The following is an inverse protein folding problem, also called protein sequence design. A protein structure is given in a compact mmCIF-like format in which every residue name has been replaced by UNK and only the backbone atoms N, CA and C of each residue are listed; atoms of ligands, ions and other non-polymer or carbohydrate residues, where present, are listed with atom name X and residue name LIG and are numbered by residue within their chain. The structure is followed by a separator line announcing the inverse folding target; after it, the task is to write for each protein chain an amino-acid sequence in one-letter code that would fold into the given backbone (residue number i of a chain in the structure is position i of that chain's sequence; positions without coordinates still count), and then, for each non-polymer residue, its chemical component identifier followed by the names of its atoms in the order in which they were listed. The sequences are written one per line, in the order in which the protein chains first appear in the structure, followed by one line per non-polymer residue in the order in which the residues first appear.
data_IF_558351883262
#
_entry.id   IF_558351883262
#
_cell.length_a   1.000
_cell.length_b   1.000
_cell.length_c   1.000
_cell.angle_alpha   90.00
_cell.angle_beta   90.00
_cell.angle_gamma   90.00
#
_symmetry.space_group_name_H-M   'P 1'
#
loop_
_entity.id
_entity.type
_entity.pdbx_description
1 polymer ?
#
# COMPACT_ATOMS: atom_id res chain seq x y z
N UNK A 1 -18.04 -19.33 5.64
CA UNK A 1 -19.08 -19.66 6.45
C UNK A 1 -18.37 -18.25 7.72
N UNK A 2 -19.30 -17.24 7.34
CA UNK A 2 -19.47 -16.27 8.09
C UNK A 2 -19.92 -16.27 9.51
N UNK A 3 -19.36 -16.35 10.54
CA UNK A 3 -19.92 -16.37 12.12
C UNK A 3 -20.55 -14.77 12.69
N UNK A 4 -19.89 -14.13 12.05
CA UNK A 4 -20.61 -12.43 13.11
C UNK A 4 -21.28 -12.20 11.63
N UNK A 5 -22.26 -11.41 12.17
CA UNK A 5 -23.88 -10.41 11.65
C UNK A 5 -23.22 -9.18 11.03
N UNK A 6 -23.53 -8.73 9.95
CA UNK A 6 -23.14 -7.17 9.83
C UNK A 6 -22.16 -5.92 10.49
N UNK A 7 -23.45 -5.78 11.87
CA UNK A 7 -23.07 -4.82 12.64
C UNK A 7 -21.77 -5.10 13.59
N UNK A 8 -21.79 -6.81 14.24
CA UNK A 8 -20.71 -7.14 14.80
C UNK A 8 -19.35 -7.29 14.01
N UNK A 9 -19.52 -7.38 12.66
CA UNK A 9 -18.30 -7.43 11.75
C UNK A 9 -17.69 -5.77 12.00
N UNK A 10 -18.73 -4.85 11.63
CA UNK A 10 -18.13 -3.48 11.29
C UNK A 10 -17.72 -3.43 12.41
N UNK A 11 -18.01 -2.94 13.77
CA UNK A 11 -18.00 -2.65 15.41
C UNK A 11 -16.38 -3.47 15.42
N UNK A 12 -16.00 -5.05 15.27
CA UNK A 12 -14.71 -5.50 15.18
C UNK A 12 -13.48 -5.09 14.27
N UNK A 13 -14.25 -4.70 12.88
CA UNK A 13 -12.98 -4.04 11.84
C UNK A 13 -13.34 -2.80 12.28
N UNK A 14 -13.91 -1.98 13.00
CA UNK A 14 -13.29 -0.38 13.65
C UNK A 14 -12.50 -0.44 14.38
N UNK A 15 -12.60 -1.32 15.69
CA UNK A 15 -11.73 -1.69 16.75
C UNK A 15 -10.52 -2.29 16.14
N UNK A 16 -10.45 -3.13 15.26
CA UNK A 16 -9.13 -3.36 14.93
C UNK A 16 -8.08 -2.53 14.67
N UNK A 17 -8.86 -2.03 12.81
CA UNK A 17 -8.36 -1.11 12.51
C UNK A 17 -7.93 0.06 13.42
N UNK A 18 -8.70 0.42 14.55
CA UNK A 18 -8.04 1.59 15.35
C UNK A 18 -7.33 1.07 16.32
N UNK A 19 -7.17 -0.10 16.57
CA UNK A 19 -5.83 -0.73 17.51
C UNK A 19 -4.50 -0.80 16.52
N UNK A 20 -4.51 -1.91 15.55
CA UNK A 20 -3.62 -1.46 14.28
C UNK A 20 -2.76 -0.01 14.40
N UNK A 21 -3.08 1.00 13.93
CA UNK A 21 -2.31 2.24 14.59
C UNK A 21 -2.16 2.60 15.68
N UNK A 22 -1.90 1.88 16.79
CA UNK A 22 -1.91 1.96 18.41
C UNK A 22 -0.35 1.12 18.74
N UNK A 23 -0.09 0.47 17.65
CA UNK A 23 0.98 -0.47 17.40
C UNK A 23 2.39 0.53 18.56
N UNK A 24 3.15 0.26 18.72
CA UNK A 24 4.49 0.65 19.64
C UNK A 24 5.23 1.04 18.35
N UNK A 25 5.97 0.00 17.21
CA UNK A 25 6.74 0.55 16.23
C UNK A 25 6.30 1.52 15.14
N UNK A 26 6.78 2.37 14.56
CA UNK A 26 5.70 2.44 12.96
C UNK A 26 5.81 1.67 12.28
N UNK A 27 6.74 1.12 11.51
CA UNK A 27 6.80 -0.12 10.87
C UNK A 27 5.69 -1.47 11.11
N UNK A 28 5.55 -1.36 12.27
CA UNK A 28 4.28 -2.38 12.58
C UNK A 28 3.32 -2.14 12.78
N UNK A 29 3.07 -0.40 13.00
CA UNK A 29 1.88 0.20 12.70
C UNK A 29 1.69 0.34 11.37
N UNK A 30 2.13 0.99 10.32
CA UNK A 30 1.97 0.81 8.77
C UNK A 30 1.37 -0.59 8.64
N UNK A 31 2.66 -1.70 8.56
CA UNK A 31 2.02 -2.65 8.11
C UNK A 31 0.35 -3.19 8.98
N UNK A 32 0.64 -3.23 10.03
CA UNK A 32 -1.10 -3.48 10.20
C UNK A 32 -2.39 -3.00 9.78
N UNK A 33 -1.97 -1.33 9.73
CA UNK A 33 -2.81 -0.58 9.53
C UNK A 33 -3.16 -0.87 7.90
N UNK A 34 -2.17 -0.82 6.87
CA UNK A 34 -2.32 -1.50 5.79
C UNK A 34 -3.52 -2.97 5.25
N UNK A 35 -2.82 -3.84 6.42
CA UNK A 35 -3.47 -4.71 6.47
C UNK A 35 -5.14 -5.05 6.92
N UNK A 36 -5.49 -4.11 7.43
CA UNK A 36 -6.64 -3.89 7.90
C UNK A 36 -7.62 -3.67 6.18
N UNK A 37 -7.38 -3.02 5.33
CA UNK A 37 -7.43 -2.95 4.52
C UNK A 37 -8.11 -3.59 3.53
N UNK A 38 -8.09 -5.28 4.06
CA UNK A 38 -8.19 -6.14 3.36
C UNK A 38 -9.81 -6.41 4.22
N UNK A 39 -10.09 -6.28 5.63
CA UNK A 39 -11.04 -6.36 6.35
C UNK A 39 -12.48 -5.19 5.76
N UNK A 40 -11.62 -5.08 4.81
CA UNK A 40 -13.43 -3.49 3.79
C UNK A 40 -13.36 -3.65 2.87
N UNK A 41 -12.45 -5.16 2.17
CA UNK A 41 -12.39 -5.62 0.47
C UNK A 41 -12.33 -7.40 0.47
N UNK A 42 -13.72 -8.05 0.82
CA UNK A 42 -13.25 -9.24 0.48
C UNK A 42 -13.84 -10.07 -0.46
N UNK A 43 -13.44 -10.60 -1.59
CA UNK A 43 -14.03 -11.39 -3.10
C UNK A 43 -14.16 -12.37 -2.64
N UNK A 44 -16.02 -12.54 -2.25
CA UNK A 44 -16.69 -13.25 -1.98
C UNK A 44 -17.62 -12.96 -2.50
N UNK A 45 -18.83 -13.55 -2.51
CA UNK A 45 -20.49 -13.12 -3.02
C UNK A 45 -21.14 -11.89 -2.77
N UNK A 46 -20.25 -12.87 -1.22
CA UNK A 46 -21.53 -11.53 -0.07
C UNK A 46 -20.30 -11.17 0.41
N UNK A 47 -19.16 -10.83 -0.33
CA UNK A 47 -18.28 -9.99 0.62
C UNK A 47 -18.31 -8.36 0.38
N UNK A 48 -17.94 -7.97 1.32
CA UNK A 48 -17.42 -6.08 1.72
C UNK A 48 -16.65 -5.77 0.73
N UNK A 49 -16.96 -5.20 0.03
CA UNK A 49 -16.32 -4.32 -0.95
C UNK A 49 -16.44 -2.67 -0.43
N UNK A 50 -15.93 -1.77 0.18
CA UNK A 50 -15.89 -0.51 0.39
C UNK A 50 -14.39 -0.28 0.25
N UNK A 51 -14.64 -0.08 -0.66
CA UNK A 51 -13.58 1.06 -1.54
C UNK A 51 -12.85 2.25 -0.43
N UNK A 52 -13.63 3.13 0.17
CA UNK A 52 -14.10 4.05 0.25
C UNK A 52 -12.51 3.66 1.89
N UNK A 53 -13.34 2.85 2.91
CA UNK A 53 -12.59 2.72 3.65
C UNK A 53 -11.10 1.76 3.81
N UNK A 54 -11.12 0.70 2.66
CA UNK A 54 -9.78 0.49 1.72
C UNK A 54 -8.55 1.91 1.66
N UNK A 55 -9.15 2.85 0.80
CA UNK A 55 -8.15 3.89 0.39
C UNK A 55 -7.98 5.07 1.81
N UNK A 56 -8.89 4.70 2.78
CA UNK A 56 -8.76 5.48 4.06
C UNK A 56 -7.72 4.71 4.99
N UNK A 57 -7.48 3.30 5.02
CA UNK A 57 -6.57 3.06 5.50
C UNK A 57 -4.75 2.66 4.80
N UNK A 58 -5.06 2.73 3.46
CA UNK A 58 -3.85 2.74 2.63
C UNK A 58 -3.21 4.23 2.75
N UNK A 59 -4.14 5.61 2.66
CA UNK A 59 -3.91 6.48 2.87
C UNK A 59 -3.45 6.94 4.25
N UNK A 60 -3.59 6.09 5.58
CA UNK A 60 -3.15 6.53 6.88
C UNK A 60 -1.92 5.68 6.80
N UNK A 61 -1.52 4.48 6.45
CA UNK A 61 -1.09 3.97 6.08
C UNK A 61 0.63 4.48 5.44
N UNK A 62 0.29 5.41 4.52
CA UNK A 62 1.22 6.50 3.86
C UNK A 62 1.61 7.17 4.93
N UNK A 63 0.69 8.10 5.36
CA UNK A 63 1.29 8.88 6.68
C UNK A 63 2.41 8.62 7.67
N UNK A 64 1.96 6.90 8.00
CA UNK A 64 2.72 6.52 9.33
C UNK A 64 3.50 6.00 8.45
N UNK A 65 4.17 5.54 7.21
CA UNK A 65 5.10 4.87 6.59
C UNK A 65 6.57 6.77 6.33
N UNK A 66 5.12 7.33 5.94
CA UNK A 66 6.02 8.82 5.68
C UNK A 66 7.01 9.27 7.59
N UNK A 67 6.25 9.04 8.24
CA UNK A 67 6.80 9.65 9.64
C UNK A 67 7.77 8.59 10.37
N UNK A 68 7.64 7.00 9.59
CA UNK A 68 8.46 6.34 10.17
C UNK A 68 10.11 6.91 8.85
N UNK A 69 9.83 7.07 8.05
CA UNK A 69 10.68 7.53 7.32
C UNK A 69 11.94 8.66 7.74
N UNK A 70 11.19 9.98 8.06
CA UNK A 70 11.16 11.32 8.68
C UNK A 70 11.96 10.84 10.16
N UNK A 71 11.61 10.02 11.02
CA UNK A 71 12.30 9.79 12.17
C UNK A 71 13.67 8.82 11.80
N UNK A 72 14.07 8.06 10.57
CA UNK A 72 15.16 7.39 10.21
C UNK A 72 15.74 8.43 9.65
N UNK A 73 15.06 9.24 8.89
CA UNK A 73 16.57 10.63 8.66
C UNK A 73 16.85 11.24 9.25
N UNK A 74 16.38 11.69 10.65
CA UNK A 74 16.96 12.34 11.91
C UNK A 74 17.84 11.53 12.69
N UNK A 75 17.67 10.41 12.52
CA UNK A 75 18.39 9.20 13.09
C UNK A 75 19.87 8.66 13.20
N UNK A 76 20.38 10.23 12.00
CA UNK A 76 22.18 10.09 11.67
C UNK A 76 22.45 8.32 11.32
N UNK A 77 22.05 8.43 9.88
CA UNK A 77 22.67 7.40 9.52
C UNK A 77 22.10 5.68 9.14
N UNK A 78 20.25 6.27 9.41
CA UNK A 78 20.19 5.04 8.74
C UNK A 78 18.85 5.52 7.74
N UNK A 79 18.80 4.84 6.47
CA UNK A 79 17.68 5.25 5.33
C UNK A 79 15.98 4.68 6.27
N UNK A 80 15.34 5.66 6.52
CA UNK A 80 13.72 4.40 6.57
C UNK A 80 13.62 3.85 5.21
N UNK A 81 12.58 2.50 5.95
CA UNK A 81 12.07 1.74 5.31
C UNK A 81 11.69 2.33 3.82
N UNK A 82 12.05 2.71 2.82
CA UNK A 82 11.25 2.50 1.84
C UNK A 82 10.75 1.70 1.19
N UNK A 83 10.87 0.52 1.55
CA UNK A 83 10.63 -0.97 1.49
C UNK A 83 8.82 -0.51 2.00
N UNK A 84 8.93 -0.15 2.93
CA UNK A 84 7.11 0.09 3.66
C UNK A 84 6.63 0.79 2.37
N UNK A 85 6.89 2.27 1.46
CA UNK A 85 6.24 2.44 0.36
C UNK A 85 6.46 1.44 -0.55
N UNK A 86 7.02 0.85 -0.88
CA UNK A 86 6.77 -0.28 -2.12
C UNK A 86 5.84 -1.02 -1.21
N UNK A 87 6.09 -1.93 -0.39
CA UNK A 87 4.72 -2.68 0.36
C UNK A 87 3.63 -1.93 0.38
N UNK A 88 3.29 -1.26 0.49
CA UNK A 88 1.68 -0.35 0.53
C UNK A 88 1.58 0.15 -1.49
N UNK A 89 2.51 0.63 -2.55
CA UNK A 89 2.19 0.81 -3.74
C UNK A 89 1.86 -0.63 -3.76
N UNK A 90 2.76 -1.80 -3.59
CA UNK A 90 1.85 -3.34 -4.21
C UNK A 90 0.87 -3.33 -3.29
N UNK A 91 -0.13 -2.95 -2.15
CA UNK A 91 -1.36 -3.11 -2.12
C UNK A 91 -1.77 -2.39 -2.97
N UNK A 92 -1.86 -1.16 -3.56
CA UNK A 92 -2.72 -0.36 -4.30
C UNK A 92 -2.49 -1.01 -5.24
N UNK A 93 -1.80 -1.60 -6.58
CA UNK A 93 -1.49 -2.41 -7.37
C UNK A 93 -3.04 -3.38 -6.93
N UNK A 94 -2.24 -4.13 -6.03
CA UNK A 94 -3.82 -5.20 -5.77
C UNK A 94 -5.34 -4.77 -5.60
N UNK A 95 -5.59 -3.74 -5.53
CA UNK A 95 -6.77 -2.79 -4.86
C UNK A 95 -7.34 -2.92 -6.62
N UNK A 96 -6.29 -2.02 -7.53
CA UNK A 96 -6.54 -1.49 -8.85
C UNK A 96 -6.89 -3.06 -9.56
N UNK A 97 -6.08 -3.47 -9.69
CA UNK A 97 -6.39 -4.94 -10.20
C UNK A 97 -7.82 -5.82 -10.00
N UNK A 98 -8.07 -5.94 -8.44
CA UNK A 98 -9.49 -6.16 -8.14
C UNK A 98 -10.64 -5.05 -8.24
N UNK A 99 -10.19 -4.03 -9.09
CA UNK A 99 -11.22 -2.93 -9.76
C UNK A 99 -11.77 -2.12 -8.81
N UNK A 100 -10.83 -1.67 -7.91
CA UNK A 100 -11.44 -0.59 -6.49
C UNK A 100 -11.38 0.74 -7.06
N UNK A 101 -12.83 1.19 -7.40
CA UNK A 101 -12.87 2.86 -8.23
C UNK A 101 -11.95 3.64 -7.27
N UNK A 102 -11.93 3.09 -6.29
CA UNK A 102 -10.91 4.01 -5.32
C UNK A 102 -9.80 4.30 -5.71
N UNK A 103 -9.22 3.41 -6.09
CA UNK A 103 -7.84 3.42 -6.43
C UNK A 103 -7.68 3.60 -8.19
N UNK A 104 -7.01 4.30 -8.13
CA UNK A 104 -6.39 4.92 -9.35
C UNK A 104 -5.12 4.82 -9.99
N UNK A 105 -5.01 4.90 -10.67
CA UNK A 105 -3.60 4.60 -11.68
C UNK A 105 -2.61 6.47 -11.31
N UNK A 106 -3.56 7.42 -11.03
CA UNK A 106 -2.48 8.15 -10.74
C UNK A 106 -2.35 7.93 -9.08
N UNK A 107 -2.70 7.55 -8.24
CA UNK A 107 -2.66 6.96 -7.45
C UNK A 107 -1.05 6.43 -6.88
N UNK A 108 -1.56 5.33 -8.27
CA UNK A 108 -0.22 3.93 -8.57
C UNK A 108 0.96 4.81 -8.61
N UNK A 109 0.90 6.00 -9.48
CA UNK A 109 1.75 7.16 -10.40
C UNK A 109 2.81 7.88 -9.17
N UNK A 110 2.06 8.74 -8.38
CA UNK A 110 2.05 9.81 -7.01
C UNK A 110 3.21 8.11 -6.36
N UNK A 111 2.80 7.12 -6.04
CA UNK A 111 3.79 6.18 -5.29
C UNK A 111 5.28 5.71 -5.87
N UNK A 112 5.04 5.64 -6.88
CA UNK A 112 5.96 5.12 -7.84
C UNK A 112 7.29 6.52 -7.57
N UNK A 113 6.83 7.66 -8.47
CA UNK A 113 7.30 9.00 -8.17
C UNK A 113 7.78 9.39 -6.31
N UNK A 114 7.28 8.86 -5.72
CA UNK A 114 7.55 9.04 -3.87
C UNK A 114 8.50 8.55 -3.51
N UNK A 115 8.61 6.95 -4.57
CA UNK A 115 9.40 6.06 -4.36
C UNK A 115 10.69 6.29 -4.96
N UNK A 116 10.71 6.58 -5.90
CA UNK A 116 11.89 7.23 -7.07
C UNK A 116 12.79 8.27 -6.13
N UNK A 117 12.10 9.44 -5.81
CA UNK A 117 12.66 10.40 -5.43
C UNK A 117 13.51 10.25 -3.86
N UNK A 118 12.33 9.44 -2.66
CA UNK A 118 13.17 8.47 -1.91
C UNK A 118 14.31 7.86 -1.95
N UNK A 119 14.54 7.07 -2.74
CA UNK A 119 15.60 6.03 -3.69
C UNK A 119 16.58 6.90 -3.87
N UNK A 120 16.83 8.23 -4.27
CA UNK A 120 17.81 9.30 -5.07
C UNK A 120 18.37 9.64 -3.69
N UNK A 121 17.19 10.54 -3.41
CA UNK A 121 17.93 10.61 -2.19
C UNK A 121 18.60 10.34 -0.78
N UNK A 122 18.92 8.89 -1.04
CA UNK A 122 19.46 8.24 0.00
C UNK A 122 20.68 7.05 -0.73
N UNK A 123 21.17 7.99 -1.99
CA UNK A 123 22.73 7.37 -2.67
C UNK A 123 24.41 6.95 -1.70
N UNK A 124 24.01 6.79 0.00
CA UNK A 124 24.82 6.75 0.72
C UNK A 124 24.34 5.46 1.37
N UNK A 125 23.26 4.75 1.47
CA UNK A 125 23.25 3.75 2.41
C UNK A 125 21.68 3.24 1.49
N UNK A 126 21.62 2.99 0.19
CA UNK A 126 20.17 2.35 -0.09
C UNK A 126 20.88 0.82 0.16
N UNK A 127 19.49 0.18 0.92
CA UNK A 127 19.25 -1.83 1.07
C UNK A 127 19.44 -1.65 -0.45
N UNK A 128 20.13 -3.25 -0.65
CA UNK A 128 19.89 -3.85 -1.93
C UNK A 128 19.01 -4.33 -1.53
N UNK A 129 17.77 -4.83 -0.81
CA UNK A 129 16.52 -5.71 -1.17
C UNK A 129 15.39 -4.59 -1.30
N UNK A 130 15.97 -3.23 -0.89
CA UNK A 130 14.48 -2.62 -0.98
C UNK A 130 14.57 -2.08 -2.89
N UNK A 131 15.92 -2.03 -3.34
CA UNK A 131 16.00 -2.05 -4.77
C UNK A 131 15.13 -2.77 -5.67
N UNK A 132 15.73 -4.05 -5.50
CA UNK A 132 15.55 -5.56 -5.89
C UNK A 132 13.82 -5.92 -5.62
N UNK A 133 13.25 -4.89 -4.42
CA UNK A 133 11.45 -5.36 -4.40
C UNK A 133 11.12 -4.27 -5.21
N UNK A 134 11.45 -2.57 -5.49
CA UNK A 134 11.05 -2.22 -6.18
C UNK A 134 11.18 -2.22 -7.69
N UNK A 135 12.46 -3.28 -7.73
CA UNK A 135 12.41 -3.03 -9.24
C UNK A 135 11.45 -4.10 -9.59
N UNK A 136 11.15 -5.16 -8.91
CA UNK A 136 10.52 -6.32 -9.44
C UNK A 136 8.81 -5.68 -9.12
N UNK A 137 8.31 -4.82 -8.37
CA UNK A 137 7.04 -4.10 -8.72
C UNK A 137 7.21 -3.14 -10.20
N UNK A 138 8.02 -2.44 -10.32
CA UNK A 138 8.18 -1.73 -11.50
C UNK A 138 8.02 -2.73 -12.64
N UNK A 139 9.08 -4.15 -12.41
CA UNK A 139 8.96 -4.87 -13.73
C UNK A 139 7.41 -5.84 -13.99
N UNK A 140 6.74 -5.98 -13.17
CA UNK A 140 5.37 -6.67 -12.83
C UNK A 140 4.04 -5.34 -13.91
N UNK A 141 4.24 -4.07 -12.96
CA UNK A 141 3.69 -3.20 -13.97
C UNK A 141 4.02 -2.80 -15.67
N UNK A 142 5.13 -3.15 -15.81
CA UNK A 142 5.91 -3.11 -16.89
C UNK A 142 5.07 -4.81 -18.30
N UNK A 143 5.23 -5.82 -17.13
CA UNK A 143 4.49 -6.92 -17.78
C UNK A 143 3.19 -6.75 -17.73
N UNK A 144 2.20 -6.41 -16.84
CA UNK A 144 0.59 -5.68 -17.07
C UNK A 144 0.74 -4.69 -18.47
N UNK A 145 1.10 -4.01 -18.59
CA UNK A 145 1.03 -3.34 -19.79
C UNK A 145 1.22 -4.27 -21.06
N UNK A 146 2.08 -5.20 -21.05
CA UNK A 146 2.45 -6.06 -22.38
C UNK A 146 1.20 -6.51 -22.25
N UNK A 147 0.54 -7.39 -22.13
CA UNK A 147 -0.34 -8.41 -21.62
C UNK A 147 -1.32 -7.78 -22.71
N UNK A 148 -1.66 -6.72 -22.63
CA UNK A 148 -2.81 -6.41 -23.02
C UNK A 148 -4.37 -6.59 -22.45
N UNK A 149 -5.20 -6.18 -23.12
CA UNK A 149 -6.78 -6.49 -22.60
C UNK A 149 -6.84 -4.93 -21.94
N UNK A 150 -8.29 -5.43 -21.48
CA UNK A 150 -8.78 -3.93 -20.17
C UNK A 150 -8.12 -4.03 -18.90
N UNK A 151 -7.44 -4.76 -18.09
CA UNK A 151 -6.39 -4.69 -17.58
C UNK A 151 -4.97 -4.04 -18.14
N UNK A 152 -4.26 -4.49 -19.29
CA UNK A 152 -3.45 -3.45 -19.34
C UNK A 152 -3.68 -1.91 -19.80
N UNK A 153 -5.01 -1.91 -20.11
CA UNK A 153 -5.07 -0.43 -20.82
C UNK A 153 -5.09 0.35 -19.51
N UNK A 154 -5.62 -0.01 -18.37
CA UNK A 154 -5.82 0.65 -17.47
C UNK A 154 -4.38 1.15 -16.41
N UNK A 155 -3.32 0.07 -16.95
CA UNK A 155 -1.81 0.45 -16.57
C UNK A 155 -1.20 1.86 -17.78
N UNK A 156 -1.69 2.25 -18.98
CA UNK A 156 -1.23 2.26 -20.07
C UNK A 156 -1.00 3.91 -19.49
N UNK A 157 -1.29 4.12 -18.80
CA UNK A 157 -1.33 5.63 -18.15
C UNK A 157 -0.32 5.92 -16.61
N UNK A 158 0.12 4.67 -16.18
CA UNK A 158 0.97 4.62 -15.06
C UNK A 158 2.96 5.05 -15.98
N UNK A 159 3.28 5.59 -16.10
CA UNK A 159 4.89 6.06 -16.31
C UNK A 159 5.77 4.90 -15.31
N UNK A 160 6.53 3.97 -16.10
CA UNK A 160 7.62 3.15 -15.63
C UNK A 160 8.70 3.28 -15.78
#
# INVERSE_FOLDING_TARGET
MNVFGVENRDTLTHKATGYSAKLLKKPDQCRAVYACSHLFWVDDQDGIKDGERVLLCLKRALRIANAAQQMANVARGSSGPVTLFVEILNKYIYYFEKGDPQITSANIQGLIELITSEMQSDTASALPVSDAFFASTLRYIQFQKQKGGILGEKYDSIKV
#
